data_IF_592727348192
#
_entry.id   IF_592727348192
#
_cell.length_a   1.000
_cell.length_b   1.000
_cell.length_c   1.000
_cell.angle_alpha   90.00
_cell.angle_beta   90.00
_cell.angle_gamma   90.00
#
_symmetry.space_group_name_H-M   'P 1'
#
loop_
_entity.id
_entity.type
_entity.pdbx_description
1 polymer ?
#
# COMPACT_ATOMS: atom_id res chain seq x y z
N UNK A 1 8.12 -13.54 -12.19
CA UNK A 1 8.09 -11.73 -11.58
C UNK A 1 8.23 -11.83 -10.00
N UNK A 2 9.40 -11.47 -10.00
CA UNK A 2 9.65 -11.06 -8.47
C UNK A 2 8.52 -9.66 -8.02
N UNK A 3 7.73 -10.22 -7.11
CA UNK A 3 7.07 -9.15 -6.62
C UNK A 3 7.64 -8.18 -6.12
N UNK A 4 7.76 -7.16 -5.99
CA UNK A 4 8.79 -6.10 -5.25
C UNK A 4 8.38 -5.78 -3.61
N UNK A 5 7.17 -6.22 -3.17
CA UNK A 5 6.73 -6.06 -2.31
C UNK A 5 6.10 -7.41 -2.22
N UNK A 6 5.66 -8.40 -0.65
CA UNK A 6 5.28 -8.97 -0.11
C UNK A 6 3.52 -9.05 -0.29
N UNK A 7 2.99 -9.92 -0.12
CA UNK A 7 1.28 -10.20 0.40
C UNK A 7 1.28 -9.64 1.65
N UNK A 8 2.04 -9.46 2.89
CA UNK A 8 2.07 -9.47 3.94
C UNK A 8 2.16 -8.14 4.02
N UNK A 9 3.16 -7.40 3.60
CA UNK A 9 3.25 -5.90 3.54
C UNK A 9 1.82 -4.89 2.73
N UNK A 10 1.77 -5.58 1.74
CA UNK A 10 0.70 -4.39 1.30
C UNK A 10 -1.18 -4.55 1.62
N UNK A 11 -0.89 -6.11 2.55
CA UNK A 11 -2.16 -6.06 3.43
C UNK A 11 -1.87 -5.24 5.09
N UNK A 12 -0.40 -5.07 4.93
CA UNK A 12 -0.61 -4.04 6.24
C UNK A 12 -1.07 -2.72 5.98
N UNK A 13 -0.56 -1.75 4.41
CA UNK A 13 -0.45 -1.03 4.29
C UNK A 13 -1.94 -0.65 4.03
N UNK A 14 -2.39 -1.58 3.45
CA UNK A 14 -4.16 -1.59 3.26
C UNK A 14 -4.78 -1.69 4.80
N UNK A 15 -4.74 -2.36 5.50
CA UNK A 15 -5.19 -2.15 6.74
C UNK A 15 -4.88 -0.54 7.77
N UNK A 16 -3.49 0.23 7.23
CA UNK A 16 -2.99 1.57 7.82
C UNK A 16 -4.38 2.53 7.44
N UNK A 17 -4.27 2.50 5.95
CA UNK A 17 -5.67 3.36 5.43
C UNK A 17 -6.75 3.16 6.17
N UNK A 18 -7.25 1.59 6.37
CA UNK A 18 -8.43 0.95 7.13
C UNK A 18 -8.63 1.75 8.33
N UNK A 19 -7.49 2.13 9.29
CA UNK A 19 -7.40 3.00 10.63
C UNK A 19 -7.36 4.45 10.45
N UNK A 20 -7.46 4.86 9.31
CA UNK A 20 -7.69 6.38 8.76
C UNK A 20 -6.80 7.04 8.85
N UNK A 21 -5.44 6.10 8.25
CA UNK A 21 -3.68 6.96 7.47
C UNK A 21 -4.47 7.28 6.20
N UNK A 22 -3.97 8.49 6.02
CA UNK A 22 -4.02 8.58 4.48
C UNK A 22 -3.15 8.41 3.43
N UNK A 23 -3.50 7.78 2.41
CA UNK A 23 -2.59 7.22 1.63
C UNK A 23 -1.43 7.78 0.83
N UNK A 24 -1.40 9.34 0.66
CA UNK A 24 -0.29 10.59 0.40
C UNK A 24 1.00 9.76 1.56
N UNK A 25 0.60 9.57 3.30
CA UNK A 25 1.68 9.23 4.10
C UNK A 25 2.10 8.27 4.04
N UNK A 26 1.17 7.29 3.68
CA UNK A 26 1.70 5.92 3.72
C UNK A 26 2.86 5.61 2.40
N UNK A 27 2.26 6.45 0.79
CA UNK A 27 3.38 6.29 0.15
C UNK A 27 4.67 7.36 0.08
N UNK A 28 4.41 8.21 1.71
CA UNK A 28 5.93 8.84 2.05
C UNK A 28 6.58 7.76 2.99
N UNK A 29 5.96 7.69 3.64
CA UNK A 29 6.89 6.15 4.73
C UNK A 29 6.99 4.86 4.16
N UNK A 30 6.22 4.38 3.32
CA UNK A 30 5.98 3.23 2.69
C UNK A 30 6.69 3.47 1.08
N UNK A 31 8.10 2.94 0.78
CA UNK A 31 8.84 3.16 -0.69
C UNK A 31 8.23 3.04 -2.00
N UNK A 32 6.26 2.72 -2.15
CA UNK A 32 5.41 2.60 -3.08
C UNK A 32 4.55 4.12 -3.24
N UNK A 33 4.00 4.13 -4.43
CA UNK A 33 3.24 5.50 -5.13
C UNK A 33 2.12 4.79 -4.99
N UNK A 34 1.26 6.22 -4.87
CA UNK A 34 -0.41 6.16 -4.56
C UNK A 34 -1.09 5.19 -5.96
N UNK A 35 -0.74 5.22 -7.05
CA UNK A 35 -1.04 4.32 -8.48
C UNK A 35 -0.69 2.63 -8.03
N UNK A 36 0.31 2.36 -6.80
CA UNK A 36 0.33 0.84 -6.51
C UNK A 36 -0.38 0.53 -5.61
N UNK A 37 -0.80 1.47 -4.22
CA UNK A 37 -2.15 1.52 -3.82
C UNK A 37 -3.31 1.27 -4.34
N UNK A 38 -3.59 1.36 -5.64
CA UNK A 38 -4.86 1.93 -6.14
C UNK A 38 -5.10 0.19 -6.99
N UNK A 39 -3.69 -0.06 -7.38
CA UNK A 39 -3.67 -1.40 -7.90
C UNK A 39 -3.81 -2.24 -7.04
N UNK A 40 -3.83 -2.10 -5.83
CA UNK A 40 -3.83 -3.15 -5.18
C UNK A 40 -5.46 -3.25 -4.36
N UNK A 41 -6.29 -1.95 -4.11
CA UNK A 41 -7.26 -2.21 -4.35
C UNK A 41 -8.35 -2.40 -5.04
N UNK A 42 -7.66 -1.99 -6.63
CA UNK A 42 -8.14 -2.73 -7.37
C UNK A 42 -8.69 -3.84 -8.17
N UNK A 43 -7.76 -4.75 -7.35
CA UNK A 43 -7.55 -6.47 -7.17
C UNK A 43 -8.98 -6.68 -6.49
#
# INVERSE_FOLDING_TARGET
MKKRFTEEQVVGSLRETEVGMPVAELCCNDAFSEASYYLWHSN
#
